data_IF_796488862425
#
_entry.id   IF_796488862425
#
_cell.length_a   1.000
_cell.length_b   1.000
_cell.length_c   1.000
_cell.angle_alpha   90.00
_cell.angle_beta   90.00
_cell.angle_gamma   90.00
#
_symmetry.space_group_name_H-M   'P 1'
#
loop_
_entity.id
_entity.type
_entity.pdbx_description
1 polymer ?
#
# COMPACT_ATOMS: atom_id res chain seq x y z
N UNK A 1 -8.23 13.69 -25.23
CA UNK A 1 -7.31 15.02 -25.03
C UNK A 1 -6.39 14.59 -26.09
N UNK A 2 -6.24 15.35 -26.92
CA UNK A 2 -5.24 15.20 -28.06
C UNK A 2 -4.29 15.39 -27.49
N UNK A 3 -3.45 15.14 -27.76
CA UNK A 3 -1.87 15.36 -27.13
C UNK A 3 -1.13 16.43 -27.76
N UNK A 4 -1.30 16.92 -28.90
CA UNK A 4 -1.15 18.48 -29.45
C UNK A 4 -1.75 19.55 -28.23
N UNK A 5 -2.79 19.18 -27.68
CA UNK A 5 -3.27 20.28 -26.51
C UNK A 5 -2.12 20.52 -25.33
N UNK A 6 -1.04 19.02 -25.50
CA UNK A 6 -0.03 19.46 -24.72
C UNK A 6 1.10 20.19 -24.81
N UNK A 7 0.88 21.23 -24.07
CA UNK A 7 2.30 22.66 -24.71
C UNK A 7 3.39 21.76 -23.85
N UNK A 8 4.61 21.63 -24.80
CA UNK A 8 5.89 21.34 -24.39
C UNK A 8 6.49 22.57 -23.63
N UNK A 9 6.43 22.62 -22.37
CA UNK A 9 6.55 23.51 -21.21
C UNK A 9 8.19 22.94 -21.40
N UNK A 10 9.42 23.63 -21.75
CA UNK A 10 10.08 23.47 -21.52
C UNK A 10 10.73 23.51 -20.13
N UNK A 11 10.93 22.84 -19.46
CA UNK A 11 11.76 22.39 -17.91
C UNK A 11 12.29 23.50 -17.48
N UNK A 12 12.12 25.21 -16.58
CA UNK A 12 13.50 25.73 -16.26
C UNK A 12 14.42 24.73 -16.04
N UNK A 13 15.50 25.20 -15.98
CA UNK A 13 17.11 24.54 -15.67
C UNK A 13 17.01 24.26 -13.83
N UNK A 14 17.68 23.23 -13.88
CA UNK A 14 17.08 22.77 -12.16
C UNK A 14 15.89 22.63 -11.87
N UNK A 15 15.10 23.02 -12.34
CA UNK A 15 13.33 22.16 -12.16
C UNK A 15 13.13 20.59 -12.40
N UNK A 16 12.92 19.73 -11.41
CA UNK A 16 12.42 18.50 -11.20
C UNK A 16 11.39 18.05 -12.22
N UNK A 17 11.13 16.95 -13.20
CA UNK A 17 10.33 17.04 -14.01
C UNK A 17 8.91 16.89 -13.45
N UNK A 18 8.80 16.35 -12.15
CA UNK A 18 7.59 15.97 -11.51
C UNK A 18 7.55 17.31 -10.73
N UNK A 19 8.01 18.73 -10.70
CA UNK A 19 7.43 19.56 -9.71
C UNK A 19 5.83 20.31 -10.05
N UNK A 20 5.36 20.11 -11.27
CA UNK A 20 3.95 20.82 -11.66
C UNK A 20 3.42 20.03 -10.66
N UNK A 21 3.29 18.91 -10.49
CA UNK A 21 2.65 18.21 -9.87
C UNK A 21 2.27 18.46 -8.46
N UNK A 22 3.07 19.44 -7.35
CA UNK A 22 3.20 19.92 -5.78
C UNK A 22 2.79 21.37 -6.01
N UNK A 23 2.68 22.01 -7.68
CA UNK A 23 2.10 23.47 -7.62
C UNK A 23 0.35 23.40 -6.95
N UNK A 24 0.26 24.50 -5.89
CA UNK A 24 -0.59 24.53 -5.03
C UNK A 24 -0.63 23.85 -3.66
N UNK A 25 -0.08 22.60 -3.75
CA UNK A 25 0.15 21.40 -2.48
C UNK A 25 1.03 22.00 -1.59
N UNK A 26 2.40 22.99 -2.14
CA UNK A 26 3.57 22.96 -1.49
C UNK A 26 3.44 24.81 -1.30
N UNK A 27 4.22 24.95 0.06
CA UNK A 27 4.59 26.23 -0.47
C UNK A 27 5.58 26.94 -2.01
N UNK A 28 4.93 28.02 -2.28
CA UNK A 28 5.84 27.95 -3.70
C UNK A 28 7.19 28.03 -3.84
N UNK A 29 7.83 27.59 -5.10
CA UNK A 29 9.07 27.55 -4.69
C UNK A 29 9.53 26.26 -4.13
N UNK A 30 8.82 25.53 -3.63
CA UNK A 30 9.40 24.17 -2.74
C UNK A 30 9.29 23.19 -3.92
N UNK A 31 8.81 23.26 -4.81
CA UNK A 31 8.03 21.86 -5.79
C UNK A 31 9.15 21.22 -6.48
N UNK A 32 10.02 21.39 -6.73
CA UNK A 32 11.25 20.70 -7.01
C UNK A 32 12.20 20.28 -5.94
N UNK A 33 12.28 20.81 -5.06
CA UNK A 33 12.60 20.17 -3.67
C UNK A 33 11.76 19.03 -3.14
N UNK A 34 11.01 19.02 -3.09
CA UNK A 34 9.52 17.88 -2.82
C UNK A 34 9.63 16.83 -3.87
N UNK A 35 9.59 17.44 -5.12
CA UNK A 35 9.29 16.14 -6.11
C UNK A 35 10.79 15.46 -6.00
N UNK A 36 12.33 15.95 -5.63
CA UNK A 36 13.40 15.25 -5.29
C UNK A 36 13.12 14.48 -4.03
N UNK A 37 12.57 14.87 -3.14
CA UNK A 37 12.27 13.92 -1.94
C UNK A 37 11.91 12.75 -1.99
N UNK A 38 10.89 13.10 -2.88
CA UNK A 38 9.26 12.06 -3.07
C UNK A 38 9.82 10.97 -4.16
N UNK A 39 10.12 11.38 -5.06
CA UNK A 39 10.96 10.48 -6.42
C UNK A 39 12.01 10.33 -6.42
N UNK A 40 12.91 10.94 -5.40
CA UNK A 40 14.68 10.69 -5.98
C UNK A 40 14.66 9.80 -4.71
N UNK A 41 14.75 10.75 -3.47
CA UNK A 41 15.02 10.27 -2.40
C UNK A 41 14.05 9.35 -1.69
N UNK A 42 13.19 8.81 -1.43
CA UNK A 42 11.59 8.40 -1.62
C UNK A 42 11.24 7.45 -2.10
N UNK A 43 11.60 7.36 -3.23
CA UNK A 43 11.15 6.74 -4.19
C UNK A 43 9.68 6.16 -4.45
N UNK A 44 8.80 7.02 -4.33
CA UNK A 44 6.89 7.02 -5.00
C UNK A 44 7.35 6.91 -6.30
N UNK A 45 6.35 6.41 -6.80
CA UNK A 45 6.36 6.41 -8.28
C UNK A 45 4.25 6.60 -8.34
N UNK A 46 4.61 7.18 -9.65
CA UNK A 46 2.72 7.30 -10.04
C UNK A 46 2.42 6.50 -10.52
N UNK A 47 3.25 5.46 -11.13
CA UNK A 47 2.62 3.89 -11.52
C UNK A 47 2.65 3.03 -10.16
N UNK A 48 1.57 2.86 -9.74
CA UNK A 48 1.39 1.69 -8.85
C UNK A 48 0.58 0.57 -9.32
N UNK A 49 1.49 -0.60 -10.04
CA UNK A 49 1.02 -1.40 -10.31
C UNK A 49 0.81 -2.84 -9.07
N UNK A 50 -0.03 -3.47 -9.30
CA UNK A 50 -0.09 -5.05 -8.41
C UNK A 50 1.26 -5.81 -8.34
N UNK A 51 1.33 -5.41 -7.04
CA UNK A 51 2.57 -6.50 -6.80
C UNK A 51 3.07 -7.71 -7.14
N UNK A 52 3.89 -7.23 -8.22
CA UNK A 52 4.63 -8.36 -9.20
C UNK A 52 5.55 -9.08 -7.89
N UNK A 53 5.64 -10.38 -8.08
CA UNK A 53 6.53 -11.08 -7.59
C UNK A 53 7.38 -12.00 -8.46
N UNK A 54 8.69 -11.54 -7.87
CA UNK A 54 10.09 -12.23 -8.58
C UNK A 54 10.71 -13.02 -7.44
N UNK A 55 10.96 -14.14 -7.86
CA UNK A 55 11.61 -15.21 -6.82
C UNK A 55 12.76 -15.08 -7.79
N UNK A 56 13.92 -15.27 -7.02
CA UNK A 56 15.72 -15.46 -7.42
C UNK A 56 16.30 -16.41 -6.52
N UNK A 57 17.28 -17.48 -6.81
CA UNK A 57 17.69 -18.92 -5.72
C UNK A 57 19.24 -18.82 -6.53
N UNK A 58 19.65 -18.61 -5.44
CA UNK A 58 21.41 -19.14 -5.72
C UNK A 58 21.73 -20.66 -5.00
N UNK A 59 23.05 -21.01 -5.48
CA UNK A 59 23.49 -21.89 -5.43
C UNK A 59 24.75 -21.87 -4.91
N UNK A 60 25.18 -21.28 -3.69
CA UNK A 60 26.56 -20.39 -3.38
C UNK A 60 27.42 -21.48 -3.20
N UNK A 61 28.74 -22.04 -4.37
CA UNK A 61 29.79 -23.65 -4.04
C UNK A 61 29.44 -24.67 -4.08
N UNK A 62 27.70 -24.63 -4.42
CA UNK A 62 27.18 -25.69 -4.79
C UNK A 62 26.37 -26.02 -5.98
N UNK A 63 27.06 -27.26 -6.52
CA UNK A 63 26.21 -27.61 -8.08
C UNK A 63 24.67 -28.39 -7.80
N UNK A 64 23.84 -27.63 -8.40
CA UNK A 64 22.61 -28.24 -7.98
C UNK A 64 21.80 -28.07 -9.29
N UNK A 65 21.17 -29.30 -9.77
CA UNK A 65 20.30 -29.30 -11.09
C UNK A 65 19.02 -28.52 -11.24
N UNK A 66 18.91 -28.10 -10.18
CA UNK A 66 17.45 -27.15 -9.98
C UNK A 66 16.83 -25.40 -10.11
N UNK A 67 17.59 -25.44 -11.51
CA UNK A 67 17.37 -24.01 -11.66
C UNK A 67 17.85 -22.56 -10.89
N UNK A 68 18.64 -23.12 -9.59
CA UNK A 68 19.48 -21.85 -8.88
C UNK A 68 20.21 -20.92 -10.23
N UNK A 69 20.61 -20.04 -9.67
CA UNK A 69 21.79 -19.57 -10.09
C UNK A 69 22.88 -19.98 -9.17
N UNK A 70 24.04 -20.80 -10.18
CA UNK A 70 25.29 -20.83 -9.45
C UNK A 70 26.26 -20.34 -9.59
N UNK A 71 26.76 -19.49 -8.57
CA UNK A 71 28.06 -18.85 -8.02
C UNK A 71 28.98 -19.16 -6.88
N UNK A 72 30.05 -18.47 -7.13
CA UNK A 72 31.06 -19.24 -6.53
C UNK A 72 31.03 -18.25 -4.98
N UNK A 73 31.46 -18.45 -3.67
CA UNK A 73 32.04 -16.92 -2.65
C UNK A 73 33.18 -16.51 -3.47
N UNK A 74 33.12 -15.00 -3.06
CA UNK A 74 34.02 -14.30 -4.03
C UNK A 74 33.84 -13.27 -5.08
N UNK A 75 32.30 -13.93 -5.36
CA UNK A 75 31.75 -13.59 -6.85
C UNK A 75 31.04 -12.31 -6.61
N UNK A 76 31.02 -11.34 -7.40
CA UNK A 76 30.32 -10.07 -7.19
C UNK A 76 29.09 -9.64 -8.24
N UNK A 77 27.80 -9.47 -7.08
CA UNK A 77 26.67 -9.18 -7.88
C UNK A 77 26.40 -7.95 -7.96
N UNK A 78 25.78 -7.44 -9.07
CA UNK A 78 25.45 -6.34 -10.06
C UNK A 78 23.89 -6.53 -10.77
N UNK A 79 22.90 -7.07 -10.28
CA UNK A 79 21.99 -7.91 -10.82
C UNK A 79 20.53 -6.57 -10.59
N UNK A 80 19.63 -6.43 -11.18
CA UNK A 80 18.73 -5.72 -11.62
C UNK A 80 17.40 -5.87 -11.37
N UNK A 81 16.47 -5.85 -10.24
CA UNK A 81 15.38 -6.78 -10.81
C UNK A 81 14.67 -6.41 -11.51
N UNK A 82 13.99 -7.44 -12.27
CA UNK A 82 12.99 -7.07 -13.61
C UNK A 82 12.13 -6.06 -12.93
N UNK A 83 11.62 -4.60 -13.71
CA UNK A 83 10.72 -4.12 -13.36
C UNK A 83 11.06 -2.60 -12.26
N UNK A 84 11.94 -3.00 -11.81
CA UNK A 84 12.43 -2.01 -10.02
C UNK A 84 12.70 -0.68 -10.79
N UNK A 85 12.86 -0.38 -12.17
CA UNK A 85 12.70 0.86 -12.79
C UNK A 85 12.33 1.66 -12.57
N UNK A 86 10.86 1.11 -12.45
CA UNK A 86 9.69 1.85 -12.51
C UNK A 86 8.84 1.86 -11.49
N UNK A 87 9.34 0.36 -10.43
CA UNK A 87 8.16 0.79 -9.14
C UNK A 87 9.55 -0.13 -7.72
N UNK A 88 8.80 0.68 -6.43
CA UNK A 88 9.88 0.03 -5.53
C UNK A 88 9.95 -1.20 -5.45
N UNK A 89 10.82 -1.67 -4.90
CA UNK A 89 11.17 -3.27 -4.20
C UNK A 89 11.41 -3.18 -2.72
N UNK A 90 10.64 -4.72 -2.75
CA UNK A 90 11.13 -5.14 -1.21
C UNK A 90 11.42 -6.77 -1.12
N UNK A 91 11.67 -7.48 -0.60
CA UNK A 91 12.30 -8.56 -0.30
C UNK A 91 10.84 -9.04 0.84
N UNK A 92 10.69 -9.88 0.94
CA UNK A 92 8.86 -10.35 1.13
C UNK A 92 9.05 -11.51 1.61
N UNK A 93 9.90 -12.82 1.28
CA UNK A 93 10.56 -14.00 1.80
C UNK A 93 12.00 -14.10 1.18
N UNK A 94 11.88 -15.43 1.97
CA UNK A 94 13.63 -15.94 1.66
C UNK A 94 14.46 -14.97 2.76
N UNK A 95 15.97 -15.54 2.10
CA UNK A 95 17.07 -14.90 2.46
C UNK A 95 17.96 -14.64 1.19
N UNK A 96 18.83 -13.06 1.48
CA UNK A 96 19.74 -13.18 0.32
C UNK A 96 20.69 -13.98 1.28
N UNK A 97 22.16 -14.51 -0.27
CA UNK A 97 22.86 -14.61 0.37
C UNK A 97 23.72 -13.94 1.18
N UNK A 98 24.46 -14.16 2.07
CA UNK A 98 25.44 -13.07 3.10
C UNK A 98 26.74 -12.12 2.56
N UNK A 99 26.92 -10.63 2.39
CA UNK A 99 27.22 -10.67 2.21
C UNK A 99 26.78 -9.75 0.14
N UNK A 100 25.39 -10.16 0.30
CA UNK A 100 24.72 -9.33 -1.01
C UNK A 100 23.78 -8.77 -0.16
N UNK A 101 23.28 -7.62 -0.78
CA UNK A 101 22.34 -6.25 -0.26
C UNK A 101 21.26 -5.86 -1.40
N UNK A 102 20.21 -5.44 -0.96
CA UNK A 102 19.03 -5.12 -2.17
C UNK A 102 19.32 -3.44 -1.52
N UNK A 103 19.98 -2.45 -2.81
CA UNK A 103 19.92 -0.90 -3.10
C UNK A 103 18.07 -1.39 -3.54
N UNK A 104 17.76 -0.76 -2.40
CA UNK A 104 16.07 -0.49 -2.82
C UNK A 104 15.68 0.82 -3.64
N UNK A 105 17.21 1.62 -3.93
CA UNK A 105 16.95 3.15 -4.85
C UNK A 105 16.87 2.49 -6.21
N UNK A 106 17.82 1.66 -6.71
CA UNK A 106 17.97 1.46 -7.84
C UNK A 106 17.58 -0.03 -8.40
N UNK A 107 16.85 -0.75 -7.18
CA UNK A 107 16.15 -1.88 -7.66
C UNK A 107 17.47 -2.95 -7.61
N UNK A 108 18.40 -2.50 -7.24
CA UNK A 108 19.60 -3.73 -7.28
C UNK A 108 19.80 -4.54 -6.29
N UNK A 109 20.78 -5.68 -6.66
CA UNK A 109 20.98 -6.86 -5.81
C UNK A 109 23.00 -6.68 -6.32
N UNK A 110 23.76 -5.92 -4.80
CA UNK A 110 24.59 -5.40 -5.31
C UNK A 110 25.44 -6.19 -4.03
N UNK A 111 27.25 -7.12 -4.19
CA UNK A 111 27.85 -7.60 -3.10
C UNK A 111 28.55 -8.13 -3.70
N UNK A 112 28.99 -9.29 -2.56
CA UNK A 112 29.68 -10.51 -3.11
C UNK A 112 29.55 -11.36 -1.95
N UNK A 113 29.28 -12.66 -2.53
CA UNK A 113 28.96 -13.86 -1.99
C UNK A 113 30.09 -14.25 -1.25
N UNK A 114 29.83 -14.18 0.29
CA UNK A 114 30.95 -14.59 1.43
C UNK A 114 30.55 -16.23 2.12
N UNK A 115 29.30 -16.25 1.95
CA UNK A 115 29.06 -18.03 2.69
C UNK A 115 28.78 -19.01 1.50
N UNK A 116 29.24 -19.81 1.48
CA UNK A 116 28.66 -20.98 0.81
C UNK A 116 26.99 -21.87 1.30
N UNK A 117 26.44 -21.70 0.69
CA UNK A 117 24.87 -22.21 0.66
C UNK A 117 24.04 -21.83 -0.12
N UNK A 118 22.46 -22.72 0.08
CA UNK A 118 21.59 -22.60 -1.10
C UNK A 118 20.44 -21.58 -0.22
N UNK A 119 20.18 -20.44 -1.14
CA UNK A 119 19.37 -19.31 -0.56
C UNK A 119 18.47 -18.96 -1.51
N UNK A 120 17.24 -18.56 -1.27
CA UNK A 120 16.58 -18.20 -2.31
C UNK A 120 15.62 -16.76 -1.73
N UNK A 121 15.35 -15.89 -2.66
CA UNK A 121 14.88 -14.75 -2.24
C UNK A 121 13.50 -14.30 -2.76
N UNK A 122 12.11 -14.02 -2.19
CA UNK A 122 11.30 -13.57 -3.01
C UNK A 122 11.10 -11.96 -3.04
N UNK A 123 11.01 -11.42 -4.04
CA UNK A 123 10.56 -9.62 -3.82
C UNK A 123 9.61 -9.29 -4.60
N UNK A 124 8.80 -8.44 -4.09
CA UNK A 124 7.49 -7.77 -5.02
C UNK A 124 8.09 -6.63 -5.20
N UNK A 125 7.61 -6.30 -6.23
CA UNK A 125 8.07 -5.11 -6.97
C UNK A 125 6.84 -4.29 -7.60
N UNK A 126 6.48 -3.21 -6.80
CA UNK A 126 5.73 -2.62 -6.39
C UNK A 126 5.51 -1.09 -5.85
N UNK A 127 4.26 -0.89 -5.02
CA UNK A 127 4.23 -0.04 -3.90
C UNK A 127 5.14 -0.42 -2.93
N UNK A 128 6.27 0.19 -2.10
CA UNK A 128 6.99 -0.27 -1.37
C UNK A 128 6.30 0.74 0.31
N UNK A 129 6.01 1.92 -0.05
CA UNK A 129 5.23 2.75 1.36
C UNK A 129 3.79 3.25 0.91
N UNK A 130 3.08 3.97 1.78
CA UNK A 130 1.73 4.31 1.77
C UNK A 130 1.59 5.58 2.86
N UNK A 131 0.93 6.45 2.61
CA UNK A 131 1.09 7.12 3.82
C UNK A 131 -0.13 7.26 4.91
N UNK A 132 0.31 6.51 6.25
CA UNK A 132 -1.10 6.50 7.16
C UNK A 132 -1.38 8.25 7.57
N UNK A 133 -2.84 8.57 7.96
CA UNK A 133 -3.19 9.69 8.42
C UNK A 133 -3.16 9.58 9.99
N UNK A 134 -2.78 8.25 10.43
CA UNK A 134 -2.38 7.97 12.18
C UNK A 134 -3.95 8.42 12.77
N UNK A 135 -4.74 7.99 12.13
CA UNK A 135 -6.36 8.45 13.04
C UNK A 135 -6.93 9.73 12.68
N UNK A 136 -6.37 10.51 12.25
CA UNK A 136 -6.53 11.52 11.66
C UNK A 136 -7.74 11.87 10.21
N UNK A 137 -8.78 12.95 9.97
CA UNK A 137 -9.49 13.19 9.04
C UNK A 137 -9.04 13.35 7.71
N UNK A 138 -7.53 13.46 7.69
CA UNK A 138 -6.55 14.00 6.07
C UNK A 138 -6.96 15.31 5.34
N UNK A 139 -7.19 16.01 6.77
CA UNK A 139 -7.04 17.51 6.98
C UNK A 139 -5.30 18.56 6.45
N UNK A 140 -5.63 19.50 5.80
CA UNK A 140 -4.35 20.02 5.81
C UNK A 140 -3.81 20.33 7.41
N UNK A 141 -2.61 20.27 7.93
CA UNK A 141 -1.96 20.18 8.65
C UNK A 141 -1.85 19.01 9.93
N UNK A 142 -2.77 17.84 9.34
CA UNK A 142 -3.25 16.68 10.28
C UNK A 142 -1.58 16.05 9.95
N UNK A 143 -1.34 15.25 11.47
CA UNK A 143 -0.30 14.41 11.62
C UNK A 143 -0.45 13.11 10.75
N UNK A 144 0.72 12.88 9.59
CA UNK A 144 1.01 11.52 8.86
C UNK A 144 1.77 11.40 8.64
N UNK A 145 2.18 10.03 8.47
CA UNK A 145 3.07 9.17 8.70
C UNK A 145 3.45 8.04 7.34
N UNK A 146 3.97 8.18 6.62
CA UNK A 146 4.69 6.80 5.57
C UNK A 146 5.33 5.65 6.31
N UNK A 147 4.51 4.83 5.66
CA UNK A 147 4.71 3.75 6.49
C UNK A 147 4.81 2.30 5.54
N UNK A 148 5.73 1.07 5.87
CA UNK A 148 5.78 -0.11 4.79
C UNK A 148 3.91 -0.36 4.85
N UNK A 149 3.94 -0.80 3.04
CA UNK A 149 2.83 -1.31 2.06
C UNK A 149 1.75 -1.97 3.33
N UNK A 150 2.64 -3.06 4.14
CA UNK A 150 2.62 -4.29 4.16
C UNK A 150 1.73 -4.45 5.57
N UNK A 151 1.89 -2.65 6.56
CA UNK A 151 1.52 -2.02 7.91
C UNK A 151 0.47 -1.87 7.76
N UNK A 152 -0.33 -2.70 8.70
CA UNK A 152 -1.90 -2.31 8.67
C UNK A 152 -1.95 -0.53 9.10
N UNK A 153 -2.94 -0.17 8.28
CA UNK A 153 -3.07 1.06 8.76
C UNK A 153 -3.44 1.93 10.00
N UNK A 154 -3.57 2.43 10.98
CA UNK A 154 -3.94 2.78 11.85
C UNK A 154 -5.92 3.14 11.88
N UNK A 155 -6.77 3.15 12.05
CA UNK A 155 -8.07 3.46 11.91
C UNK A 155 -8.50 4.50 12.43
N UNK A 156 -9.03 5.42 11.26
CA UNK A 156 -9.76 6.85 11.34
C UNK A 156 -10.51 6.24 13.08
N UNK A 157 -10.32 7.45 13.71
CA UNK A 157 -11.23 7.92 14.90
C UNK A 157 -12.48 8.31 13.64
N UNK A 158 -13.61 7.38 13.96
CA UNK A 158 -14.92 8.23 13.23
C UNK A 158 -16.00 8.03 15.05
N UNK A 159 -16.50 9.41 14.81
CA UNK A 159 -17.24 10.01 15.79
C UNK A 159 -18.66 10.11 15.53
N UNK A 160 -18.89 9.36 14.03
CA UNK A 160 -20.26 8.44 13.08
C UNK A 160 -19.97 7.39 14.18
N UNK A 161 -21.72 7.64 15.41
CA UNK A 161 -21.78 5.96 15.72
C UNK A 161 -22.79 5.27 14.43
N UNK A 162 -22.03 3.76 14.44
CA UNK A 162 -22.64 3.52 14.01
C UNK A 162 -23.75 3.12 14.00
N UNK A 163 -25.27 2.86 13.02
CA UNK A 163 -26.15 2.16 13.53
C UNK A 163 -26.33 0.99 13.74
N UNK A 164 -26.71 0.42 14.92
CA UNK A 164 -26.64 -0.84 15.14
C UNK A 164 -27.69 -1.36 13.92
N UNK A 165 -27.36 -2.57 13.62
CA UNK A 165 -28.19 -3.89 12.90
C UNK A 165 -28.30 -4.66 13.59
N UNK A 166 -29.37 -5.34 13.10
CA UNK A 166 -30.08 -6.06 14.33
C UNK A 166 -28.84 -7.14 14.67
N UNK A 167 -27.60 -7.98 14.14
CA UNK A 167 -27.02 -8.31 14.22
C UNK A 167 -26.05 -8.03 14.99
N UNK A 168 -25.96 -7.00 15.79
CA UNK A 168 -24.98 -6.15 16.61
C UNK A 168 -25.84 -5.60 17.92
N UNK A 169 -27.52 -5.76 17.85
CA UNK A 169 -27.69 -5.55 19.30
C UNK A 169 -27.15 -6.60 20.01
N UNK A 170 -27.29 -6.40 21.44
CA UNK A 170 -27.50 -7.14 22.23
C UNK A 170 -28.53 -7.80 22.98
N UNK A 171 -28.26 -9.07 23.81
CA UNK A 171 -29.64 -9.94 23.66
C UNK A 171 -30.47 -9.03 24.30
N UNK A 172 -30.56 -8.02 25.30
CA UNK A 172 -31.50 -7.23 26.21
C UNK A 172 -32.17 -6.34 24.68
N UNK A 173 -31.24 -5.53 23.87
CA UNK A 173 -31.43 -4.71 23.14
C UNK A 173 -32.84 -5.71 22.11
N UNK A 174 -32.29 -6.89 21.72
CA UNK A 174 -33.18 -7.64 20.64
C UNK A 174 -34.33 -7.85 21.18
N UNK A 175 -34.29 -8.29 22.16
CA UNK A 175 -35.38 -8.47 23.44
C UNK A 175 -36.93 -7.37 23.44
N UNK A 176 -36.00 -6.05 23.55
CA UNK A 176 -37.05 -4.81 23.88
C UNK A 176 -37.63 -4.60 22.58
N UNK A 177 -36.79 -4.44 21.59
CA UNK A 177 -37.12 -4.53 20.53
C UNK A 177 -38.14 -5.49 19.78
N UNK A 178 -38.50 -6.92 20.04
CA UNK A 178 -39.35 -7.53 19.50
C UNK A 178 -40.61 -7.22 20.39
N UNK A 179 -40.49 -6.99 21.89
CA UNK A 179 -41.67 -6.53 22.91
C UNK A 179 -42.26 -5.20 22.48
N UNK A 180 -41.52 -4.66 21.71
CA UNK A 180 -41.89 -3.47 20.55
C UNK A 180 -42.59 -3.90 19.48
N UNK A 181 -42.60 -4.62 19.24
CA UNK A 181 -42.93 -4.76 17.79
C UNK A 181 -44.17 -5.69 17.93
N UNK A 182 -43.95 -6.85 19.13
CA UNK A 182 -45.24 -7.08 19.18
C UNK A 182 -46.51 -6.23 19.37
N UNK A 183 -45.71 -5.79 20.17
CA UNK A 183 -47.08 -4.27 21.09
C UNK A 183 -47.78 -3.54 19.86
N UNK A 184 -46.95 -2.95 18.46
CA UNK A 184 -47.25 -2.46 17.69
C UNK A 184 -47.85 -3.22 16.78
N UNK A 185 -47.83 -4.90 16.27
CA UNK A 185 -48.48 -5.76 15.71
C UNK A 185 -50.00 -5.65 16.49
N UNK A 186 -49.83 -5.63 17.64
CA UNK A 186 -51.37 -5.83 18.62
C UNK A 186 -52.28 -4.42 18.50
N UNK A 187 -51.99 -3.29 18.48
CA UNK A 187 -52.15 -2.29 18.31
C UNK A 187 -53.23 -2.19 16.79
N UNK A 188 -51.85 -2.40 15.60
CA UNK A 188 -52.74 -2.41 14.80
C UNK A 188 -53.98 -3.83 14.12
N UNK A 189 -53.70 -4.52 14.89
CA UNK A 189 -54.39 -5.80 15.29
C UNK A 189 -55.77 -5.76 15.73
N UNK A 190 -55.61 -4.43 16.59
CA UNK A 190 -57.05 -3.94 17.06
C UNK A 190 -57.99 -2.79 16.42
N UNK A 191 -56.78 -1.95 15.99
CA UNK A 191 -57.41 -0.91 14.84
C UNK A 191 -57.78 -1.65 13.38
N UNK A 192 -57.42 -2.69 12.79
CA UNK A 192 -58.44 -3.46 11.70
C UNK A 192 -59.41 -4.03 12.46
N UNK A 193 -59.39 -4.73 13.31
CA UNK A 193 -60.98 -5.31 14.06
C UNK A 193 -61.88 -4.14 14.23
N UNK A 194 -61.43 -2.74 14.51
CA UNK A 194 -62.39 -1.79 14.57
C UNK A 194 -62.54 -0.82 13.64
N UNK A 195 -62.16 -1.70 12.64
CA UNK A 195 -62.83 -0.71 11.06
C UNK A 195 -63.16 -1.90 9.86
N UNK A 196 -63.01 -2.90 10.45
CA UNK A 196 -64.09 -4.34 9.79
C UNK A 196 -65.25 -4.93 10.62
N UNK A 197 -66.29 -4.29 10.57
CA UNK A 197 -67.88 -4.96 11.40
C UNK A 197 -68.44 -5.70 10.76
N UNK A 198 -67.61 -6.84 10.29
CA UNK A 198 -68.07 -8.37 10.07
C UNK A 198 -67.73 -9.27 9.43
N UNK A 199 -66.58 -9.80 10.73
CA UNK A 199 -66.74 -11.05 11.71
C UNK A 199 -67.13 -11.04 13.06
#
# INVERSE_FOLDING_TARGET
>A
MDYEQVVPTELPPGEHPYAGMFVGLVAQGRESAVARLVFDELGARLYTPDARFITHAWAVDFALPNGREEVSVGDTVTWRIPGAGVAGVRLVSGALPPGIRLERHTGRLVGEFTTPGVYSATFAVGPAVKLDLMGGTGLAGDAVKWMPIDQPRTPAKSDVEVPKTLDTLTAQELDALTAEAQRLMRIKAQEVRVNDPAI
#
